data_IF_062568056101
#
_entry.id   IF_062568056101
#
_cell.length_a   1.000
_cell.length_b   1.000
_cell.length_c   1.000
_cell.angle_alpha   90.00
_cell.angle_beta   90.00
_cell.angle_gamma   90.00
#
_symmetry.space_group_name_H-M   'P 1'
#
loop_
_entity.id
_entity.type
_entity.pdbx_description
1 polymer ?
#
# COMPACT_ATOMS: atom_id res chain seq x y z
N UNK A 1 -4.14 16.21 26.33
CA UNK A 1 -4.04 15.46 25.29
C UNK A 1 -5.50 14.87 24.72
N UNK A 2 -6.21 15.04 24.03
CA UNK A 2 -7.62 15.07 23.52
C UNK A 2 -7.66 13.80 22.84
N UNK A 3 -9.24 12.78 22.62
CA UNK A 3 -9.73 12.33 22.61
C UNK A 3 -9.35 11.86 20.99
N UNK A 4 -8.64 13.17 19.86
CA UNK A 4 -8.49 13.29 18.11
C UNK A 4 -7.35 12.76 17.97
N UNK A 5 -6.29 13.29 19.40
CA UNK A 5 -4.96 13.02 19.75
C UNK A 5 -4.51 11.28 19.43
N UNK A 6 -5.46 10.69 20.65
CA UNK A 6 -5.51 9.81 20.95
C UNK A 6 -5.91 8.43 19.24
N UNK A 7 -6.84 8.74 18.98
CA UNK A 7 -7.21 8.42 17.54
C UNK A 7 -6.35 8.43 16.23
N UNK A 8 -5.40 9.48 16.43
CA UNK A 8 -4.55 9.55 15.15
C UNK A 8 -3.28 9.23 14.93
N UNK A 9 -2.79 8.92 16.78
CA UNK A 9 -2.21 7.90 16.72
C UNK A 9 -2.15 6.69 16.59
N UNK A 10 -3.32 6.20 16.70
CA UNK A 10 -3.97 4.76 16.87
C UNK A 10 -3.98 4.78 15.02
N UNK A 11 -4.21 5.11 14.05
CA UNK A 11 -4.48 5.57 12.86
C UNK A 11 -3.24 5.79 12.37
N UNK A 12 -1.90 6.13 13.24
CA UNK A 12 -0.87 6.59 12.32
C UNK A 12 0.17 4.68 12.76
N UNK A 13 0.06 4.48 13.49
CA UNK A 13 0.32 2.64 14.19
C UNK A 13 -0.09 1.93 13.01
N UNK A 14 -1.58 1.95 12.82
CA UNK A 14 -2.24 0.73 11.54
C UNK A 14 -1.68 1.33 10.13
N UNK A 15 -1.52 2.76 9.92
CA UNK A 15 -0.98 2.66 8.73
C UNK A 15 0.08 2.51 8.61
N UNK A 16 0.96 2.50 9.38
CA UNK A 16 2.39 1.67 9.68
C UNK A 16 2.19 0.11 8.92
N UNK A 17 1.43 -0.60 9.95
CA UNK A 17 1.43 -2.13 9.49
C UNK A 17 0.78 -1.91 8.63
N UNK A 18 0.26 -1.75 8.08
CA UNK A 18 -0.54 -1.70 6.59
C UNK A 18 0.41 -1.53 5.23
N UNK A 19 0.98 -0.44 5.32
CA UNK A 19 2.10 -0.34 4.70
C UNK A 19 3.38 -1.33 4.64
N UNK A 20 3.63 -2.01 5.95
CA UNK A 20 4.76 -3.23 6.47
C UNK A 20 4.30 -4.15 5.81
N UNK A 21 3.26 -4.76 5.68
CA UNK A 21 2.27 -5.55 5.16
C UNK A 21 2.36 -5.78 3.67
N UNK A 22 2.21 -4.21 3.06
CA UNK A 22 2.39 -4.58 1.47
C UNK A 22 3.55 -4.96 1.03
N UNK A 23 4.55 -3.94 1.46
CA UNK A 23 6.16 -4.23 1.46
C UNK A 23 6.55 -5.92 1.79
N UNK A 24 6.07 -6.30 3.03
CA UNK A 24 5.85 -7.92 3.23
C UNK A 24 5.17 -8.76 2.16
N UNK A 25 3.99 -8.48 1.68
CA UNK A 25 3.40 -8.93 0.59
C UNK A 25 4.06 -8.70 -0.87
N UNK A 26 4.86 -7.97 -0.89
CA UNK A 26 5.20 -7.75 -2.38
C UNK A 26 6.82 -8.88 -2.04
N UNK A 27 7.35 -8.78 -1.36
CA UNK A 27 8.64 -9.63 -0.97
C UNK A 27 8.18 -10.97 -1.19
N UNK A 28 6.96 -11.41 -0.93
CA UNK A 28 6.57 -12.84 -0.73
C UNK A 28 6.33 -13.51 -2.13
N UNK A 29 5.90 -11.99 -3.26
CA UNK A 29 5.93 -12.07 -4.74
C UNK A 29 7.14 -12.72 -5.35
N UNK A 30 7.98 -12.14 -4.94
CA UNK A 30 9.60 -11.94 -5.49
C UNK A 30 10.29 -13.39 -5.95
N UNK A 31 10.34 -14.40 -5.34
CA UNK A 31 10.52 -15.57 -6.19
C UNK A 31 9.67 -15.76 -7.14
N UNK A 32 8.42 -15.50 -7.02
CA UNK A 32 7.19 -15.72 -8.56
C UNK A 32 7.93 -15.04 -9.63
N UNK A 33 8.10 -13.84 -9.16
CA UNK A 33 8.26 -13.09 -10.29
C UNK A 33 9.67 -13.48 -11.09
N UNK A 34 11.06 -13.05 -10.54
CA UNK A 34 12.34 -14.28 -10.79
C UNK A 34 11.84 -15.63 -11.03
N UNK A 35 11.09 -16.36 -11.35
CA UNK A 35 10.72 -17.67 -12.39
C UNK A 35 10.48 -17.25 -13.55
N UNK A 36 10.29 -16.15 -13.98
CA UNK A 36 10.04 -15.67 -15.22
C UNK A 36 8.60 -16.19 -16.07
N UNK A 37 8.53 -16.64 -16.95
CA UNK A 37 7.46 -17.14 -17.54
C UNK A 37 6.73 -18.22 -16.95
N UNK A 38 7.83 -18.92 -15.82
CA UNK A 38 6.82 -20.02 -15.55
C UNK A 38 6.45 -21.67 -16.28
N UNK A 39 7.03 -21.28 -17.66
CA UNK A 39 7.13 -22.35 -18.50
C UNK A 39 8.12 -23.37 -19.18
N UNK A 40 9.33 -22.29 -19.08
CA UNK A 40 10.48 -22.36 -19.58
C UNK A 40 11.53 -23.79 -18.97
N UNK A 41 10.88 -24.12 -17.72
CA UNK A 41 11.18 -25.60 -16.49
C UNK A 41 10.68 -26.73 -17.16
N UNK A 42 9.70 -26.63 -18.26
CA UNK A 42 8.91 -27.92 -19.04
C UNK A 42 9.19 -28.97 -19.55
N UNK A 43 10.36 -28.34 -20.37
CA UNK A 43 10.74 -29.11 -21.05
C UNK A 43 10.07 -29.43 -22.34
N UNK A 44 8.99 -28.94 -22.45
CA UNK A 44 8.12 -29.09 -23.54
C UNK A 44 8.40 -29.14 -24.99
N UNK A 45 8.77 -30.03 -26.15
CA UNK A 45 9.24 -30.01 -27.33
C UNK A 45 8.10 -29.29 -28.51
N UNK A 46 6.87 -28.95 -27.65
CA UNK A 46 5.83 -28.43 -28.82
C UNK A 46 4.83 -28.98 -28.11
N UNK A 47 4.58 -30.48 -28.21
CA UNK A 47 3.68 -31.43 -27.88
C UNK A 47 2.57 -30.65 -26.83
N UNK A 48 2.95 -30.01 -25.74
CA UNK A 48 2.18 -29.27 -24.75
C UNK A 48 1.80 -27.82 -24.82
N UNK A 49 2.76 -27.49 -26.48
CA UNK A 49 2.76 -25.67 -26.01
C UNK A 49 1.13 -24.95 -26.19
N UNK A 50 0.10 -25.38 -26.09
CA UNK A 50 -1.17 -25.09 -25.93
C UNK A 50 -1.36 -24.51 -24.72
N UNK A 51 -1.39 -25.84 -24.25
CA UNK A 51 -1.03 -25.70 -22.29
C UNK A 51 -0.39 -24.92 -21.92
N UNK A 52 1.01 -25.28 -21.95
CA UNK A 52 1.99 -23.80 -21.81
C UNK A 52 1.67 -22.68 -21.86
N UNK A 53 1.43 -22.50 -23.01
CA UNK A 53 0.56 -21.07 -23.44
C UNK A 53 -0.47 -20.60 -22.59
N UNK A 54 -1.91 -21.15 -22.45
CA UNK A 54 -3.16 -20.75 -21.55
C UNK A 54 -2.10 -20.88 -20.24
N UNK A 55 -1.59 -21.78 -19.47
CA UNK A 55 -0.85 -21.46 -18.42
C UNK A 55 0.19 -20.19 -18.33
N UNK A 56 0.98 -20.01 -19.08
CA UNK A 56 2.11 -18.21 -19.26
C UNK A 56 0.81 -17.24 -19.27
N UNK A 57 -0.21 -17.20 -19.80
CA UNK A 57 -1.23 -16.01 -19.97
C UNK A 57 -2.03 -16.01 -18.22
N UNK A 58 -2.60 -17.03 -17.49
CA UNK A 58 -2.92 -17.03 -16.81
C UNK A 58 -1.78 -16.84 -15.69
N UNK A 59 -1.14 -16.90 -15.78
CA UNK A 59 0.34 -16.46 -14.61
C UNK A 59 0.65 -15.53 -14.80
N UNK A 60 0.54 -14.90 -16.16
CA UNK A 60 0.38 -12.94 -16.18
C UNK A 60 -0.16 -12.26 -15.64
N UNK A 61 -1.56 -12.36 -16.09
CA UNK A 61 -2.37 -12.04 -15.80
C UNK A 61 -2.66 -11.70 -13.69
N UNK A 62 -2.52 -13.39 -13.16
CA UNK A 62 -2.10 -13.37 -11.61
C UNK A 62 -1.53 -12.51 -11.13
N UNK A 63 -0.36 -12.21 -11.97
CA UNK A 63 1.06 -11.67 -11.63
C UNK A 63 0.43 -10.30 -11.32
N UNK A 64 -0.01 -9.84 -12.76
CA UNK A 64 -0.41 -8.51 -12.02
C UNK A 64 -1.24 -7.79 -11.37
N UNK A 65 -2.11 -9.10 -11.07
CA UNK A 65 -3.44 -8.98 -10.18
C UNK A 65 -2.63 -8.69 -8.61
N UNK A 66 -1.38 -9.78 -8.19
CA UNK A 66 -1.22 -9.97 -7.23
C UNK A 66 -0.43 -8.52 -6.79
N UNK A 67 0.54 -8.15 -8.14
CA UNK A 67 1.65 -6.85 -7.84
C UNK A 67 0.46 -5.60 -7.67
N UNK A 68 -0.69 -5.11 -8.26
CA UNK A 68 -1.51 -4.26 -8.09
C UNK A 68 -2.22 -4.24 -6.92
N UNK A 69 -2.56 -5.66 -5.90
CA UNK A 69 -2.74 -5.78 -4.87
C UNK A 69 -1.84 -5.52 -3.87
N UNK A 70 -0.38 -5.76 -3.82
CA UNK A 70 0.83 -5.40 -2.68
C UNK A 70 0.70 -3.96 -3.24
N UNK A 71 0.33 -3.13 -4.21
CA UNK A 71 0.71 -1.65 -4.43
C UNK A 71 0.05 -0.82 -3.66
N UNK A 72 -1.75 -1.43 -3.84
CA UNK A 72 -3.23 -1.10 -3.16
C UNK A 72 -2.86 -1.03 -1.25
N UNK A 73 -2.22 -1.97 -1.19
CA UNK A 73 -2.16 -2.47 0.66
C UNK A 73 -1.07 -1.23 0.73
N UNK A 74 -0.15 -0.72 0.42
CA UNK A 74 1.05 0.00 0.59
C UNK A 74 0.41 0.83 0.41
N UNK A 75 0.05 1.62 -0.76
CA UNK A 75 -0.94 2.92 -0.99
C UNK A 75 -2.12 3.39 0.15
N UNK A 76 -2.94 2.58 0.88
CA UNK A 76 -3.86 2.38 1.76
C UNK A 76 -2.72 3.15 2.92
N UNK A 77 -1.43 2.26 3.59
CA UNK A 77 -1.43 3.07 4.58
C UNK A 77 -0.51 4.17 4.30
N UNK A 78 0.29 4.64 2.80
CA UNK A 78 0.88 5.92 2.93
C UNK A 78 -0.41 7.24 2.69
N UNK A 79 -1.77 6.72 2.15
CA UNK A 79 -2.74 7.55 2.14
C UNK A 79 -3.15 7.66 3.35
N UNK A 80 -3.37 6.94 4.71
CA UNK A 80 -3.40 7.03 5.62
C UNK A 80 -2.67 7.85 6.37
N UNK A 81 -1.09 7.90 6.12
CA UNK A 81 -0.25 8.50 7.15
C UNK A 81 -0.40 10.31 6.47
N UNK A 82 -0.84 10.55 5.24
CA UNK A 82 -1.57 11.75 4.90
C UNK A 82 -2.47 12.45 5.59
N UNK A 83 -3.92 11.78 5.34
CA UNK A 83 -4.80 12.31 6.73
C UNK A 83 -4.21 12.07 7.66
N UNK A 84 -3.42 11.89 8.37
CA UNK A 84 -3.27 11.77 9.65
C UNK A 84 -2.62 13.43 9.70
N UNK A 85 -1.11 13.80 8.76
CA UNK A 85 -0.70 14.96 8.69
C UNK A 85 -1.40 16.14 8.34
N UNK A 86 -2.24 15.77 7.39
CA UNK A 86 -3.09 17.02 6.92
C UNK A 86 -4.17 17.25 8.49
N UNK A 87 -4.54 16.62 9.08
CA UNK A 87 -5.64 16.67 10.03
C UNK A 87 -4.62 17.64 11.46
N UNK A 88 -3.39 17.16 11.46
CA UNK A 88 -2.72 17.42 12.25
C UNK A 88 -2.41 19.43 12.26
N UNK A 89 -1.67 19.08 11.07
CA UNK A 89 -1.98 20.37 9.96
C UNK A 89 -2.95 21.47 10.27
N UNK A 90 -4.12 20.98 10.08
CA UNK A 90 -5.53 21.36 10.28
C UNK A 90 -5.84 22.04 12.00
N UNK A 91 -5.13 20.95 12.59
CA UNK A 91 -5.49 22.00 14.08
C UNK A 91 -4.33 22.57 14.29
N UNK A 92 -3.48 22.20 14.00
CA UNK A 92 -2.50 23.26 14.14
C UNK A 92 -2.77 25.15 13.62
N UNK A 93 -3.05 25.22 12.14
CA UNK A 93 -3.62 25.84 11.61
C UNK A 93 -5.07 26.74 12.87
N UNK A 94 -5.84 26.16 12.75
CA UNK A 94 -7.15 26.03 13.54
C UNK A 94 -6.67 27.39 14.80
N UNK A 95 -5.64 26.37 15.59
CA UNK A 95 -5.47 27.08 16.79
C UNK A 95 -4.58 28.06 16.69
N UNK A 96 -3.71 28.30 15.47
CA UNK A 96 -3.24 29.71 15.48
C UNK A 96 -3.89 30.57 15.17
N UNK A 97 -4.99 30.93 14.46
CA UNK A 97 -6.43 31.10 14.10
C UNK A 97 -7.38 31.80 15.08
N UNK A 98 -7.70 30.95 16.29
CA UNK A 98 -8.23 31.13 17.34
C UNK A 98 -7.06 31.97 18.40
N UNK A 99 -5.66 31.53 18.15
CA UNK A 99 -4.86 32.50 19.13
C UNK A 99 -4.63 33.87 18.89
N UNK A 100 -5.04 34.21 17.74
CA UNK A 100 -4.77 35.54 16.52
C UNK A 100 -6.10 36.30 17.30
N UNK A 101 -6.91 35.57 16.74
CA UNK A 101 -8.55 36.42 17.11
C UNK A 101 -8.22 37.01 18.58
N UNK A 102 -8.13 36.48 19.46
CA UNK A 102 -8.21 36.02 21.28
C UNK A 102 -7.09 37.35 21.48
N UNK A 103 -6.16 37.70 20.65
CA UNK A 103 -5.14 38.73 20.92
C UNK A 103 -5.27 40.10 20.16
N UNK A 104 -6.73 40.15 18.93
CA UNK A 104 -7.10 41.05 18.62
C UNK A 104 -8.27 41.94 19.09
N UNK A 105 -8.58 41.20 20.22
CA UNK A 105 -9.74 41.56 21.20
C UNK A 105 -9.39 42.23 22.58
N UNK A 106 -7.94 42.40 22.53
CA UNK A 106 -7.30 42.71 23.72
C UNK A 106 -6.29 44.05 23.50
#
# INVERSE_FOLDING_TARGET
MTGLEIALGAVGQQATRIRAHGEDYDAALSPMKERGDGVSSFGDDGLFGMFTSVYAECRAVSMAALDGLSGTIAGTGDNLHAVMRNTQEGEAASNESVQALDRSWL
#
